data_IF_017742450565
#
_entry.id   IF_017742450565
#
_cell.length_a   1.000
_cell.length_b   1.000
_cell.length_c   1.000
_cell.angle_alpha   90.00
_cell.angle_beta   90.00
_cell.angle_gamma   90.00
#
_symmetry.space_group_name_H-M   'P 1'
#
loop_
_entity.id
_entity.type
_entity.pdbx_description
1 polymer ?
#
# COMPACT_ATOMS: atom_id res chain seq x y z
N UNK A 1 -18.09 2.98 8.22
CA UNK A 1 -18.42 1.45 8.50
C UNK A 1 -18.72 1.51 7.19
N UNK A 2 -19.68 1.60 6.65
CA UNK A 2 -20.27 1.64 5.47
C UNK A 2 -19.91 1.71 4.14
N UNK A 3 -19.30 2.67 4.04
CA UNK A 3 -18.06 3.66 3.37
C UNK A 3 -16.57 2.59 2.97
N UNK A 4 -16.25 2.47 3.89
CA UNK A 4 -14.84 1.20 3.97
C UNK A 4 -15.17 0.11 3.35
N UNK A 5 -16.73 -0.54 3.56
CA UNK A 5 -17.43 -1.80 3.27
C UNK A 5 -17.57 -1.41 1.87
N UNK A 6 -17.78 -0.84 1.63
CA UNK A 6 -18.35 0.30 -0.20
C UNK A 6 -16.64 -0.29 -0.71
N UNK A 7 -15.73 0.55 -0.25
CA UNK A 7 -14.45 0.35 -0.53
C UNK A 7 -14.20 -0.97 -0.82
N UNK A 8 -14.03 -1.80 0.12
CA UNK A 8 -13.11 -3.04 0.04
C UNK A 8 -14.38 -3.50 -0.65
N UNK A 9 -15.35 -3.80 -1.00
CA UNK A 9 -16.48 -4.76 -2.43
C UNK A 9 -15.78 -4.41 -3.60
N UNK A 10 -15.24 -3.29 -3.61
CA UNK A 10 -14.94 -2.21 -5.08
C UNK A 10 -13.61 -2.86 -5.26
N UNK A 11 -12.69 -2.75 -4.23
CA UNK A 11 -11.54 -3.31 -4.01
C UNK A 11 -11.60 -5.01 -4.75
N UNK A 12 -12.40 -5.67 -4.05
CA UNK A 12 -12.66 -6.98 -4.64
C UNK A 12 -13.12 -7.41 -5.71
N UNK A 13 -14.31 -6.29 -6.61
CA UNK A 13 -14.35 -6.49 -7.98
C UNK A 13 -13.90 -5.57 -8.93
N UNK A 14 -13.12 -4.35 -8.67
CA UNK A 14 -12.13 -3.96 -9.74
C UNK A 14 -10.81 -4.19 -9.75
N UNK A 15 -10.08 -4.45 -8.54
CA UNK A 15 -8.58 -4.47 -8.38
C UNK A 15 -8.17 -2.72 -8.61
N UNK A 16 -6.89 -3.04 -8.83
CA UNK A 16 -6.07 -1.62 -8.71
C UNK A 16 -5.31 -1.76 -10.45
N UNK A 17 -6.28 -0.71 -11.28
CA UNK A 17 -6.29 -0.82 -12.83
C UNK A 17 -5.32 0.21 -12.64
N UNK A 18 -4.01 -0.21 -13.28
CA UNK A 18 -2.60 0.56 -13.93
C UNK A 18 -3.11 1.96 -14.52
N UNK A 19 -4.20 2.08 -15.01
CA UNK A 19 -4.27 3.77 -15.68
C UNK A 19 -4.92 4.49 -14.30
N UNK A 20 -5.37 4.50 -13.27
CA UNK A 20 -5.81 5.09 -12.18
C UNK A 20 -4.64 5.43 -11.21
N UNK A 21 -4.23 6.74 -10.95
CA UNK A 21 -3.71 7.44 -10.05
C UNK A 21 -3.51 6.77 -8.65
N UNK A 22 -2.43 6.12 -8.62
CA UNK A 22 -2.95 5.28 -7.06
C UNK A 22 -2.22 6.49 -5.96
N UNK A 23 -2.48 6.89 -5.07
CA UNK A 23 -2.05 7.60 -3.72
C UNK A 23 -0.72 7.25 -3.18
N UNK A 24 -0.28 5.96 -3.32
CA UNK A 24 0.93 5.26 -2.99
C UNK A 24 2.14 5.86 -3.52
N UNK A 25 2.17 6.40 -5.14
CA UNK A 25 2.82 6.42 -6.09
C UNK A 25 3.08 8.27 -5.74
N UNK A 26 2.08 8.67 -5.25
CA UNK A 26 2.05 10.27 -4.55
C UNK A 26 2.46 10.44 -3.40
N UNK A 27 2.35 9.16 -2.66
CA UNK A 27 3.39 9.49 -1.26
C UNK A 27 5.14 9.25 -1.79
N UNK A 28 5.30 7.87 -2.30
CA UNK A 28 6.71 7.71 -2.88
C UNK A 28 7.37 8.87 -3.32
N UNK A 29 6.85 9.39 -4.22
CA UNK A 29 7.36 10.74 -4.25
C UNK A 29 7.44 12.22 -3.65
N UNK A 30 6.46 11.93 -2.49
CA UNK A 30 6.56 13.24 -1.10
C UNK A 30 8.05 12.76 -0.54
N UNK A 31 8.34 11.21 -0.46
CA UNK A 31 9.05 10.05 0.56
C UNK A 31 10.60 11.31 -0.36
N UNK A 32 11.18 10.59 -1.09
CA UNK A 32 11.83 10.84 -2.15
C UNK A 32 12.12 13.07 -2.07
N UNK A 33 11.37 13.57 -2.73
CA UNK A 33 11.78 15.04 -2.48
C UNK A 33 11.51 15.41 -1.07
N UNK A 34 10.98 15.12 0.07
CA UNK A 34 11.22 15.50 1.40
C UNK A 34 12.08 14.99 1.73
N UNK A 35 12.93 13.04 1.77
CA UNK A 35 14.46 12.94 2.31
C UNK A 35 15.38 14.13 1.09
N UNK A 36 15.64 14.13 0.21
CA UNK A 36 16.40 14.82 -0.49
C UNK A 36 16.68 16.69 -0.10
N UNK A 37 15.22 17.20 0.72
CA UNK A 37 15.52 18.23 1.81
C UNK A 37 15.84 18.22 2.91
N UNK A 38 15.55 17.01 3.70
CA UNK A 38 15.77 16.97 5.03
C UNK A 38 17.21 16.54 5.14
N UNK A 39 17.99 15.89 4.21
CA UNK A 39 19.59 15.28 4.03
C UNK A 39 20.00 16.92 3.86
N UNK A 40 19.68 17.65 3.25
CA UNK A 40 20.30 19.11 3.16
C UNK A 40 20.06 19.99 4.46
N UNK A 41 19.18 19.48 5.00
CA UNK A 41 18.87 20.68 6.20
C UNK A 41 19.65 19.56 7.72
N UNK A 42 19.84 18.80 7.80
CA UNK A 42 20.37 17.72 8.61
C UNK A 42 22.10 17.22 8.53
N UNK A 43 22.25 17.90 9.84
CA UNK A 43 24.03 17.66 9.83
C UNK A 43 24.41 15.93 9.25
N UNK A 44 25.05 15.61 8.39
CA UNK A 44 25.31 14.60 7.66
C UNK A 44 25.96 13.26 8.89
N UNK A 45 25.54 13.06 9.96
CA UNK A 45 26.09 12.07 10.74
C UNK A 45 25.34 11.20 11.26
N UNK A 46 25.13 10.47 12.14
CA UNK A 46 24.46 9.20 12.23
C UNK A 46 23.10 9.54 13.10
N UNK A 47 23.99 10.16 13.86
CA UNK A 47 22.53 11.03 14.94
C UNK A 47 21.67 12.54 13.77
N UNK A 48 21.72 13.34 12.80
CA UNK A 48 21.17 14.01 11.93
C UNK A 48 20.48 13.05 10.95
N UNK A 49 20.95 11.83 10.86
CA UNK A 49 20.07 10.93 9.78
C UNK A 49 18.95 10.32 10.04
N UNK A 50 19.05 9.90 11.40
CA UNK A 50 18.27 9.32 12.12
C UNK A 50 17.13 10.50 12.67
N UNK A 51 17.42 11.31 12.76
CA UNK A 51 16.72 13.14 13.14
C UNK A 51 15.96 13.63 12.02
N UNK A 52 16.36 13.32 10.87
CA UNK A 52 15.67 13.41 9.61
C UNK A 52 14.68 12.40 9.18
N UNK A 53 14.78 11.16 9.48
CA UNK A 53 14.22 9.74 9.23
C UNK A 53 13.20 9.57 10.32
N UNK A 54 12.84 10.25 11.34
CA UNK A 54 11.59 10.44 12.28
C UNK A 54 10.98 11.64 12.16
N UNK A 55 11.71 12.62 11.77
CA UNK A 55 10.55 13.95 11.11
C UNK A 55 10.09 13.29 9.99
N UNK A 56 11.08 12.83 9.20
CA UNK A 56 9.95 12.04 7.97
C UNK A 56 8.43 11.02 8.25
N UNK A 57 9.06 10.12 9.27
CA UNK A 57 8.31 9.18 9.28
C UNK A 57 7.04 9.35 10.25
N UNK A 58 7.05 10.94 11.27
CA UNK A 58 5.69 11.24 11.72
C UNK A 58 5.05 12.44 11.07
N UNK A 59 6.22 13.48 9.76
CA UNK A 59 4.89 14.07 9.02
C UNK A 59 4.54 13.87 8.07
N UNK A 60 4.61 12.83 7.24
CA UNK A 60 4.46 11.96 6.30
C UNK A 60 2.91 11.65 6.67
N UNK A 61 2.98 10.97 7.35
CA UNK A 61 1.47 10.30 7.59
C UNK A 61 0.40 11.22 8.62
N UNK A 62 1.21 12.27 9.25
CA UNK A 62 0.23 13.22 9.57
C UNK A 62 -0.45 14.03 8.46
N UNK A 63 0.37 14.56 7.73
CA UNK A 63 0.31 15.30 6.08
C UNK A 63 -0.89 14.66 5.65
N UNK A 64 -0.63 13.06 5.23
CA UNK A 64 -1.40 12.54 4.74
C UNK A 64 -3.08 11.91 5.24
N UNK A 65 -3.00 12.22 6.17
CA UNK A 65 -3.87 11.84 7.60
C UNK A 65 -4.90 13.68 7.30
N UNK A 66 -4.66 14.21 7.32
CA UNK A 66 -4.75 15.88 7.65
C UNK A 66 -5.63 15.79 6.40
N UNK A 67 -4.32 15.40 5.16
CA UNK A 67 -5.13 16.38 3.81
C UNK A 67 -6.62 15.08 3.39
N UNK A 68 -6.77 13.81 3.64
CA UNK A 68 -7.76 12.85 3.48
C UNK A 68 -9.14 13.89 4.37
N UNK A 69 -8.55 13.90 5.76
CA UNK A 69 -9.44 14.53 6.64
C UNK A 69 -10.63 15.90 5.90
N UNK A 70 -9.31 16.44 5.87
CA UNK A 70 -9.66 18.03 4.77
C UNK A 70 -10.53 17.89 3.83
N UNK A 71 -10.09 17.13 3.06
CA UNK A 71 -10.63 16.48 1.80
C UNK A 71 -12.59 16.09 1.79
N UNK A 72 -11.96 14.79 2.90
CA UNK A 72 -13.04 14.57 3.33
C UNK A 72 -14.82 15.43 4.09
N UNK A 73 -14.06 16.43 4.66
CA UNK A 73 -14.46 17.57 5.83
C UNK A 73 -15.00 18.68 4.69
N UNK A 74 -14.49 19.04 3.57
CA UNK A 74 -14.98 19.94 2.48
C UNK A 74 -16.12 19.01 1.61
N UNK A 75 -16.13 17.75 1.26
CA UNK A 75 -17.06 17.14 0.63
C UNK A 75 -18.24 17.11 1.50
N UNK A 76 -18.06 16.64 2.71
CA UNK A 76 -19.65 17.15 3.66
C UNK A 76 -20.05 18.38 3.70
N UNK A 77 -19.46 19.17 3.71
CA UNK A 77 -19.94 20.22 3.96
C UNK A 77 -20.83 20.86 2.49
N UNK A 78 -20.63 20.15 1.37
CA UNK A 78 -20.78 20.58 0.24
C UNK A 78 -22.58 19.40 0.13
N UNK A 79 -22.18 18.43 0.31
CA UNK A 79 -23.09 17.23 0.84
C UNK A 79 -22.62 15.83 1.29
N UNK A 80 -23.68 15.24 2.24
CA UNK A 80 -23.24 13.67 2.98
C UNK A 80 -22.86 12.90 1.97
N UNK A 81 -23.48 12.58 0.97
CA UNK A 81 -23.61 11.24 0.54
C UNK A 81 -21.84 11.64 -0.56
N UNK A 82 -21.77 13.25 -1.12
CA UNK A 82 -20.00 13.00 -1.35
C UNK A 82 -19.33 12.65 -0.73
N UNK A 83 -19.33 13.05 0.85
CA UNK A 83 -18.56 12.88 1.58
C UNK A 83 -18.31 11.13 1.82
N UNK A 84 -19.51 10.38 1.36
CA UNK A 84 -19.34 9.03 1.60
C UNK A 84 -19.12 8.44 0.16
N UNK A 85 -19.09 9.32 -0.94
CA UNK A 85 -18.34 8.77 -2.28
C UNK A 85 -16.46 8.98 -1.62
N UNK A 86 -16.27 9.84 -1.49
CA UNK A 86 -15.21 10.05 -1.32
C UNK A 86 -14.15 8.98 -0.01
N UNK A 87 -14.89 8.71 0.80
CA UNK A 87 -14.54 8.07 1.74
C UNK A 87 -14.35 6.80 1.29
N UNK A 88 -15.73 6.04 0.52
CA UNK A 88 -15.27 5.04 -0.42
C UNK A 88 -14.05 4.56 -1.08
N UNK A 89 -14.02 5.92 -2.05
CA UNK A 89 -12.99 5.82 -2.67
C UNK A 89 -11.74 5.68 -2.15
N UNK A 90 -11.22 6.68 -1.33
CA UNK A 90 -9.80 6.48 -0.26
C UNK A 90 -9.80 5.25 0.67
N UNK A 91 -11.03 4.67 0.92
CA UNK A 91 -11.00 3.51 1.13
C UNK A 91 -10.82 2.50 0.18
N UNK A 92 -11.07 2.42 -0.92
CA UNK A 92 -10.77 1.57 -1.87
C UNK A 92 -9.07 1.99 -2.43
N UNK A 93 -8.55 2.82 -2.33
CA UNK A 93 -7.49 3.17 -2.97
C UNK A 93 -6.43 2.82 -1.84
N UNK A 94 -6.72 2.41 -0.55
CA UNK A 94 -6.33 1.92 0.47
C UNK A 94 -6.06 0.85 0.74
N UNK A 95 -6.87 -0.46 0.11
CA UNK A 95 -6.59 -1.91 -0.34
C UNK A 95 -6.53 -2.81 -1.39
N UNK A 96 -5.60 -3.24 -0.91
CA UNK A 96 -4.88 -4.40 -2.11
C UNK A 96 -5.47 -5.40 -2.16
N UNK A 97 -6.43 -6.43 -1.91
CA UNK A 97 -6.53 -7.19 -1.29
C UNK A 97 -6.68 -8.03 -3.24
N UNK A 98 -7.26 -7.39 -3.71
CA UNK A 98 -7.64 -8.04 -4.80
C UNK A 98 -6.35 -8.10 -6.03
N UNK A 99 -5.40 -7.08 -5.78
CA UNK A 99 -3.91 -7.09 -6.57
C UNK A 99 -3.22 -8.49 -5.65
N UNK A 100 -2.94 -8.20 -4.27
CA UNK A 100 -2.60 -9.70 -3.81
C UNK A 100 -3.19 -10.89 -4.02
N UNK A 101 -4.39 -11.13 -4.08
CA UNK A 101 -4.67 -13.09 -4.82
C UNK A 101 -4.61 -12.70 -6.29
N UNK A 102 -4.52 -11.68 -6.71
CA UNK A 102 -4.28 -11.70 -8.26
C UNK A 102 -2.68 -12.13 -8.87
N UNK A 103 -1.22 -11.26 -8.14
CA UNK A 103 -0.09 -12.00 -7.60
C UNK A 103 -0.37 -13.24 -6.98
N UNK A 104 -0.51 -13.68 -5.97
CA UNK A 104 -0.33 -14.73 -5.49
C UNK A 104 -0.60 -16.40 -6.19
N UNK A 105 -1.55 -15.66 -7.04
CA UNK A 105 -1.98 -16.50 -8.62
C UNK A 105 -1.53 -17.20 -9.17
N UNK A 106 -0.68 -15.95 -9.26
CA UNK A 106 0.31 -16.24 -10.59
C UNK A 106 1.41 -16.71 -10.41
N UNK A 107 2.05 -16.58 -9.46
CA UNK A 107 3.13 -17.60 -8.83
C UNK A 107 2.78 -19.31 -8.64
N UNK A 108 1.40 -19.98 -8.31
CA UNK A 108 0.87 -20.62 -8.50
C UNK A 108 0.34 -21.26 -9.85
N UNK A 109 0.31 -20.33 -10.53
CA UNK A 109 -0.13 -20.77 -12.18
C UNK A 109 1.47 -21.06 -13.14
N UNK A 110 2.42 -20.17 -12.40
CA UNK A 110 3.55 -20.24 -12.70
C UNK A 110 4.43 -22.06 -12.79
N UNK A 111 4.11 -22.08 -11.39
CA UNK A 111 4.91 -23.11 -11.05
C UNK A 111 3.78 -24.83 -11.93
N UNK A 112 2.79 -24.82 -12.12
CA UNK A 112 1.83 -25.28 -12.58
C UNK A 112 2.16 -25.26 -14.15
N UNK A 113 2.45 -24.68 -14.73
CA UNK A 113 2.42 -24.15 -16.46
C UNK A 113 3.55 -24.42 -16.62
N UNK A 114 4.74 -23.58 -16.42
CA UNK A 114 6.29 -23.42 -16.40
C UNK A 114 7.32 -23.52 -15.50
N UNK A 115 6.91 -24.93 -14.64
CA UNK A 115 7.93 -25.30 -13.97
C UNK A 115 8.67 -24.12 -13.14
N UNK A 116 10.06 -24.78 -12.31
CA UNK A 116 10.67 -23.76 -11.56
C UNK A 116 11.30 -22.49 -12.18
N UNK A 117 11.24 -22.42 -13.33
CA UNK A 117 12.02 -21.18 -13.93
C UNK A 117 10.39 -20.27 -14.22
N UNK A 118 9.95 -20.18 -14.63
CA UNK A 118 8.56 -19.36 -14.21
C UNK A 118 8.66 -19.31 -12.94
N UNK A 119 8.02 -19.94 -12.30
CA UNK A 119 7.68 -19.80 -10.95
C UNK A 119 8.74 -18.69 -10.37
N UNK A 120 10.26 -18.88 -10.70
CA UNK A 120 11.54 -17.88 -10.03
C UNK A 120 10.87 -16.77 -10.21
N UNK A 121 10.53 -16.53 -11.81
CA UNK A 121 10.52 -15.57 -12.55
C UNK A 121 9.37 -14.77 -11.54
N UNK A 122 7.89 -15.51 -11.72
CA UNK A 122 6.94 -14.63 -11.23
C UNK A 122 7.08 -13.93 -10.09
N UNK A 123 7.82 -15.36 -8.93
CA UNK A 123 7.94 -14.87 -7.41
C UNK A 123 8.72 -13.32 -6.87
N UNK A 124 9.48 -13.21 -8.31
CA UNK A 124 10.55 -12.75 -8.75
C UNK A 124 9.82 -11.36 -8.44
N UNK A 125 8.94 -10.58 -9.55
CA UNK A 125 7.90 -9.74 -9.16
C UNK A 125 7.26 -9.30 -8.08
N UNK A 126 7.30 -10.02 -6.78
CA UNK A 126 6.47 -9.80 -5.52
C UNK A 126 7.65 -9.93 -4.14
N UNK A 127 8.77 -10.07 -4.55
CA UNK A 127 9.74 -10.14 -3.03
C UNK A 127 11.18 -9.14 -3.63
N UNK A 128 11.40 -8.70 -2.97
CA UNK A 128 12.75 -8.10 -3.12
C UNK A 128 14.38 -8.61 -3.30
N UNK A 129 14.33 -10.04 -2.99
CA UNK A 129 15.48 -10.61 -3.28
C UNK A 129 15.58 -11.17 -4.44
N UNK A 130 17.30 -11.76 -5.00
CA UNK A 130 16.92 -12.52 -5.89
C UNK A 130 16.68 -14.10 -5.73
N UNK A 131 15.71 -14.16 -6.31
CA UNK A 131 14.90 -15.57 -6.82
C UNK A 131 15.50 -16.82 -7.75
N UNK A 132 16.38 -16.31 -8.37
CA UNK A 132 17.06 -17.26 -9.59
C UNK A 132 17.90 -18.68 -8.96
N UNK A 133 18.27 -18.73 -7.90
CA UNK A 133 19.07 -19.63 -6.96
C UNK A 133 18.08 -20.31 -6.07
N UNK A 134 17.19 -20.06 -5.90
CA UNK A 134 15.84 -20.90 -5.17
C UNK A 134 15.37 -22.11 -5.92
N UNK A 135 15.47 -23.24 -5.24
CA UNK A 135 14.79 -24.37 -5.39
C UNK A 135 13.43 -24.06 -5.24
N UNK A 136 12.41 -25.25 -5.46
CA UNK A 136 10.94 -25.34 -5.36
C UNK A 136 10.31 -25.05 -4.19
N UNK A 137 10.97 -25.28 -2.98
CA UNK A 137 10.36 -25.20 -1.85
C UNK A 137 11.07 -23.60 -1.52
N UNK A 138 12.39 -23.53 -1.71
CA UNK A 138 12.25 -22.14 -1.59
C UNK A 138 11.62 -20.55 -2.19
N UNK A 139 11.32 -21.26 -3.29
CA UNK A 139 9.99 -20.69 -4.09
C UNK A 139 8.76 -20.26 -3.60
N UNK A 140 7.87 -21.60 -3.64
CA UNK A 140 7.28 -21.76 -2.62
C UNK A 140 6.92 -21.34 -1.34
N UNK A 141 8.31 -20.84 -0.38
CA UNK A 141 8.10 -20.68 0.98
C UNK A 141 8.51 -19.16 0.62
N UNK A 142 9.21 -18.79 -0.10
CA UNK A 142 8.98 -17.05 -0.67
C UNK A 142 7.59 -16.70 -1.17
N UNK A 143 7.15 -16.88 -1.49
CA UNK A 143 5.91 -16.96 -2.16
C UNK A 143 4.76 -17.04 -0.73
N UNK A 144 4.89 -17.66 0.28
CA UNK A 144 3.61 -17.50 1.20
C UNK A 144 4.49 -16.60 2.64
N UNK A 145 5.82 -16.64 2.51
CA UNK A 145 5.65 -15.44 3.26
C UNK A 145 5.46 -13.87 2.91
N UNK A 146 5.36 -13.52 1.44
CA UNK A 146 5.50 -12.57 1.13
C UNK A 146 3.80 -12.12 1.34
N UNK A 147 3.37 -13.30 0.45
CA UNK A 147 1.40 -13.12 0.41
C UNK A 147 1.02 -13.02 1.98
N UNK A 148 1.75 -13.47 3.03
CA UNK A 148 1.56 -13.15 4.42
C UNK A 148 1.74 -11.66 5.12
N UNK A 149 2.28 -11.34 4.68
CA UNK A 149 3.51 -10.21 4.76
C UNK A 149 2.52 -8.91 4.06
N UNK A 150 2.02 -9.41 2.91
CA UNK A 150 1.29 -8.26 2.08
C UNK A 150 -0.36 -8.43 2.67
N UNK A 151 -0.41 -9.24 3.14
CA UNK A 151 -1.75 -9.49 3.36
C UNK A 151 -2.45 -9.04 4.84
N UNK A 152 -0.51 -9.01 5.89
CA UNK A 152 -0.64 -7.82 6.69
C UNK A 152 -0.95 -6.70 6.02
N UNK A 153 -0.25 -6.12 5.98
CA UNK A 153 0.43 -4.65 5.57
C UNK A 153 -0.30 -4.38 4.41
N UNK A 154 -0.82 -4.69 3.66
CA UNK A 154 -2.44 -4.48 2.47
C UNK A 154 -3.34 -4.73 2.57
N UNK A 155 -3.82 -5.50 3.73
CA UNK A 155 -5.41 -5.70 3.94
C UNK A 155 -5.95 -5.64 5.43
N UNK A 156 -4.81 -6.38 6.49
CA UNK A 156 -5.25 -6.65 7.45
C UNK A 156 -5.07 -4.96 8.03
N UNK A 157 -3.83 -4.50 8.24
CA UNK A 157 -3.88 -2.99 8.66
C UNK A 157 -4.22 -2.07 8.40
N UNK A 158 -4.69 -1.99 7.07
CA UNK A 158 -5.44 -0.83 6.14
C UNK A 158 -7.03 -0.92 6.95
N UNK A 159 -7.40 -1.97 6.65
CA UNK A 159 -8.87 -2.52 7.20
C UNK A 159 -9.05 -1.95 9.02
N UNK A 160 -7.57 -2.47 9.89
CA UNK A 160 -7.81 -2.12 11.16
C UNK A 160 -7.81 -0.28 11.12
N UNK A 161 -6.97 0.37 10.82
CA UNK A 161 -7.29 1.75 10.89
C UNK A 161 -8.05 2.18 9.88
N UNK A 162 -8.88 1.72 8.99
CA UNK A 162 -10.21 2.51 8.48
C UNK A 162 -11.32 2.15 9.37
N UNK A 163 -11.36 1.31 10.00
CA UNK A 163 -12.50 1.00 10.90
C UNK A 163 -12.51 1.85 12.25
N UNK A 164 -11.07 1.90 12.45
CA UNK A 164 -11.06 3.08 13.89
C UNK A 164 -11.31 4.41 13.51
N UNK A 165 -10.81 4.49 12.67
CA UNK A 165 -10.47 6.20 11.96
C UNK A 165 -10.84 6.72 10.68
N UNK A 166 -11.55 5.62 9.70
CA UNK A 166 -12.05 6.00 8.19
C UNK A 166 -11.10 6.14 7.67
N UNK A 167 -10.98 6.84 6.20
CA UNK A 167 -10.08 7.19 5.41
C UNK A 167 -8.91 7.73 6.07
N UNK A 168 -9.40 9.09 6.75
CA UNK A 168 -7.80 9.91 7.25
C UNK A 168 -6.71 9.02 7.95
N UNK A 169 -7.13 7.56 8.73
CA UNK A 169 -5.96 7.03 9.88
C UNK A 169 -6.00 5.96 9.18
N UNK A 170 -6.27 5.38 7.81
CA UNK A 170 -6.16 4.50 6.79
C UNK A 170 -5.17 5.03 5.94
N UNK A 171 -5.11 6.30 5.74
CA UNK A 171 -4.02 6.78 4.54
C UNK A 171 -3.10 7.63 5.42
N UNK A 172 -2.47 7.61 6.82
CA UNK A 172 -1.73 7.95 7.56
C UNK A 172 -0.81 6.50 7.61
#
# INVERSE_FOLDING_TARGET
ILAVAAGFAADLAFGDPRWLPHPVVAMGRAITWAEGRLRGAFPQTSAGTRAAGLVLAVALPLACGLLTWGILHLCGMVHPGLRFVAEAWASYQILAACELRRQSLAVARAFSKGGLVAAREAVGLIVGRDTSVLDEQGVARAAVETVAENASDGVIAPLFYLMIGGAPLGMA
#
